data_IF_367658117010
#
_entry.id   IF_367658117010
#
_cell.length_a   1.000
_cell.length_b   1.000
_cell.length_c   1.000
_cell.angle_alpha   90.00
_cell.angle_beta   90.00
_cell.angle_gamma   90.00
#
_symmetry.space_group_name_H-M   'P 1'
#
loop_
_entity.id
_entity.type
_entity.pdbx_description
1 polymer ?
#
# COMPACT_ATOMS: atom_id res chain seq x y z
N UNK A 1 6.63 -8.33 -12.99
CA UNK A 1 7.79 -8.39 -14.05
C UNK A 1 8.52 -7.12 -13.56
N UNK A 2 10.20 -6.86 -13.30
CA UNK A 2 10.80 -5.68 -12.46
C UNK A 2 11.85 -5.84 -13.98
N UNK A 3 12.03 -4.62 -14.91
CA UNK A 3 12.83 -4.80 -16.11
C UNK A 3 13.94 -3.54 -15.54
N UNK A 4 15.07 -3.73 -16.01
CA UNK A 4 16.31 -3.11 -16.20
C UNK A 4 16.21 -2.08 -17.29
N UNK A 5 17.19 -0.75 -17.73
CA UNK A 5 17.25 0.20 -18.35
C UNK A 5 16.91 -0.97 -19.86
N UNK A 6 17.79 -1.69 -20.10
CA UNK A 6 18.22 -2.44 -20.90
C UNK A 6 17.28 -3.47 -21.35
N UNK A 7 16.75 -3.97 -20.79
CA UNK A 7 15.50 -4.73 -21.17
C UNK A 7 14.29 -4.08 -21.40
N UNK A 8 14.19 -2.78 -21.04
CA UNK A 8 13.02 -1.80 -21.31
C UNK A 8 13.11 -1.41 -22.67
N UNK A 9 14.35 -1.35 -23.33
CA UNK A 9 14.61 -1.06 -24.83
C UNK A 9 14.41 -1.95 -25.94
N UNK A 10 14.28 -3.40 -25.56
CA UNK A 10 13.77 -4.44 -26.25
C UNK A 10 12.81 -4.80 -25.81
N UNK A 11 12.16 -4.45 -24.71
CA UNK A 11 10.42 -4.72 -24.22
C UNK A 11 9.46 -4.13 -25.39
N UNK A 12 8.46 -4.99 -25.61
CA UNK A 12 7.49 -5.05 -27.22
C UNK A 12 6.42 -5.13 -26.42
N UNK A 13 5.47 -4.16 -26.23
CA UNK A 13 4.42 -4.62 -25.01
C UNK A 13 3.11 -5.34 -26.37
N UNK A 14 2.52 -6.66 -25.77
CA UNK A 14 1.85 -7.48 -26.36
C UNK A 14 0.21 -6.86 -26.18
N UNK A 15 -0.04 -6.25 -24.88
CA UNK A 15 -1.15 -5.55 -25.03
C UNK A 15 -0.87 -4.61 -23.93
N UNK A 16 -2.07 -3.35 -24.28
CA UNK A 16 -2.12 -1.97 -23.29
C UNK A 16 -1.13 -2.37 -21.72
N UNK A 17 -0.12 -1.60 -22.01
CA UNK A 17 1.04 -1.66 -20.84
C UNK A 17 1.26 -0.11 -20.08
N UNK A 18 1.18 -0.29 -19.11
CA UNK A 18 1.53 0.82 -18.43
C UNK A 18 3.03 0.50 -17.25
N UNK A 19 3.54 1.52 -16.55
CA UNK A 19 5.01 0.87 -15.83
C UNK A 19 4.75 2.30 -14.63
N UNK A 20 5.56 1.36 -13.81
CA UNK A 20 6.54 2.30 -12.69
C UNK A 20 7.64 2.43 -12.95
N UNK A 21 7.81 3.81 -13.04
CA UNK A 21 9.57 4.45 -13.21
C UNK A 21 9.94 5.05 -11.65
N UNK A 22 11.43 4.42 -11.19
CA UNK A 22 11.98 4.56 -9.45
C UNK A 22 13.56 4.22 -9.95
N UNK A 23 14.26 4.54 -8.98
CA UNK A 23 15.70 3.86 -8.67
C UNK A 23 16.46 3.99 -7.25
N UNK A 24 16.63 3.22 -6.60
CA UNK A 24 16.41 2.03 -7.02
C UNK A 24 14.68 1.39 -6.92
N UNK A 25 14.67 0.78 -7.77
CA UNK A 25 13.27 0.22 -7.52
C UNK A 25 13.55 -1.43 -7.03
N UNK A 26 13.35 -1.42 -5.92
CA UNK A 26 13.01 -2.98 -5.17
C UNK A 26 12.05 -3.29 -5.03
N UNK A 27 11.73 -4.05 -3.85
CA UNK A 27 10.33 -4.43 -3.83
C UNK A 27 9.16 -3.16 -3.66
N UNK A 28 8.38 -3.67 -4.58
CA UNK A 28 7.42 -2.18 -5.08
C UNK A 28 6.09 -2.91 -5.07
N UNK A 29 5.08 -3.06 -4.45
CA UNK A 29 3.57 -3.53 -4.49
C UNK A 29 2.41 -3.02 -5.62
N UNK A 30 3.27 -1.76 -6.57
CA UNK A 30 2.52 -1.39 -7.74
C UNK A 30 2.03 -2.18 -8.37
N UNK A 31 2.76 -3.18 -9.50
CA UNK A 31 2.59 -4.34 -10.30
C UNK A 31 1.77 -5.00 -10.27
N UNK A 32 1.38 -5.69 -8.22
CA UNK A 32 0.39 -6.67 -7.79
C UNK A 32 -0.81 -5.79 -7.64
N UNK A 33 -0.97 -4.49 -7.56
CA UNK A 33 -2.37 -3.80 -7.18
C UNK A 33 -2.79 -3.55 -8.68
N UNK A 34 -2.21 -2.90 -9.33
CA UNK A 34 -2.27 -2.38 -10.91
C UNK A 34 -3.41 -3.95 -11.61
N UNK A 35 -2.68 -4.99 -10.94
CA UNK A 35 -3.37 -6.60 -11.70
C UNK A 35 -3.97 -6.45 -11.44
N UNK A 36 -4.33 -6.28 -9.69
CA UNK A 36 -6.09 -6.54 -8.83
C UNK A 36 -6.79 -5.44 -9.42
N UNK A 37 -6.43 -4.30 -10.23
CA UNK A 37 -7.30 -3.48 -10.44
C UNK A 37 -7.69 -3.72 -11.31
N UNK A 38 -7.31 -4.14 -12.82
CA UNK A 38 -7.35 -4.53 -13.93
C UNK A 38 -8.06 -5.86 -14.13
N UNK A 39 -8.14 -6.83 -13.13
CA UNK A 39 -8.82 -8.01 -12.87
C UNK A 39 -10.28 -7.26 -12.43
N UNK A 40 -10.48 -6.26 -11.41
CA UNK A 40 -11.60 -5.97 -10.89
C UNK A 40 -12.59 -4.70 -12.17
N UNK A 41 -11.82 -4.45 -13.14
CA UNK A 41 -12.26 -3.62 -14.16
C UNK A 41 -12.43 -4.41 -15.31
N UNK A 42 -12.46 -5.34 -15.59
CA UNK A 42 -12.44 -6.45 -17.02
C UNK A 42 -11.40 -5.96 -17.93
N UNK A 43 -10.21 -5.08 -17.32
CA UNK A 43 -9.25 -4.85 -18.35
C UNK A 43 -8.14 -5.70 -18.95
N UNK A 44 -8.13 -5.83 -19.95
CA UNK A 44 -6.75 -7.06 -20.41
C UNK A 44 -5.23 -6.00 -21.08
N UNK A 45 -4.81 -5.64 -19.47
CA UNK A 45 -3.84 -4.76 -19.57
C UNK A 45 -2.40 -5.27 -18.35
N UNK A 46 -1.10 -4.49 -18.77
CA UNK A 46 -0.27 -5.12 -17.95
C UNK A 46 0.45 -4.20 -17.44
N UNK A 47 0.37 -4.10 -16.30
CA UNK A 47 2.10 -3.20 -15.59
C UNK A 47 3.35 -4.00 -15.09
N UNK A 48 4.01 -2.92 -15.41
CA UNK A 48 5.49 -3.68 -14.51
C UNK A 48 6.37 -2.43 -14.25
N UNK A 49 7.43 -2.88 -13.41
CA UNK A 49 8.48 -2.25 -13.01
C UNK A 49 9.42 -1.99 -13.74
N UNK A 50 10.02 -0.76 -13.74
CA UNK A 50 11.08 -0.31 -14.96
C UNK A 50 12.34 0.59 -13.79
N UNK A 51 13.34 -0.07 -13.53
CA UNK A 51 14.41 0.45 -12.59
C UNK A 51 15.02 1.32 -13.90
N UNK A 52 15.01 2.63 -13.58
CA UNK A 52 15.40 3.94 -14.35
C UNK A 52 16.36 4.25 -13.56
N UNK A 53 17.48 4.82 -13.76
CA UNK A 53 18.43 5.55 -13.21
C UNK A 53 18.24 6.49 -13.64
N UNK A 54 19.16 8.18 -12.63
CA UNK A 54 18.24 9.46 -12.59
C UNK A 54 18.65 10.46 -14.31
N UNK A 55 20.33 9.61 -15.08
CA UNK A 55 20.34 9.91 -15.82
C UNK A 55 19.96 9.32 -17.01
N UNK A 56 18.95 8.50 -17.30
CA UNK A 56 18.51 7.54 -17.94
C UNK A 56 16.89 8.29 -18.05
N UNK A 57 16.25 8.68 -17.61
CA UNK A 57 14.87 9.28 -17.71
C UNK A 57 14.31 9.89 -18.70
N UNK A 58 15.37 10.67 -19.44
CA UNK A 58 14.47 11.34 -20.85
C UNK A 58 14.45 10.10 -21.33
N UNK A 59 15.31 9.52 -21.68
CA UNK A 59 15.33 8.15 -22.55
C UNK A 59 14.42 7.21 -22.34
N UNK A 60 14.15 7.16 -20.91
CA UNK A 60 12.87 5.87 -21.11
C UNK A 60 11.97 6.37 -21.15
N UNK A 61 11.51 7.73 -20.56
CA UNK A 61 10.32 8.94 -20.96
C UNK A 61 10.00 8.34 -22.70
N UNK A 62 10.73 9.06 -23.69
CA UNK A 62 10.11 8.57 -24.48
C UNK A 62 10.11 7.16 -25.19
N UNK A 63 11.04 6.16 -25.02
CA UNK A 63 10.87 4.87 -25.07
C UNK A 63 9.07 4.75 -24.40
N UNK A 64 8.82 5.03 -23.25
CA UNK A 64 7.44 5.05 -22.50
C UNK A 64 6.36 5.84 -23.51
N UNK A 65 6.85 6.60 -24.02
CA UNK A 65 5.68 7.18 -24.88
C UNK A 65 5.13 6.91 -26.03
N UNK A 66 6.06 6.22 -26.41
CA UNK A 66 6.01 5.55 -27.77
C UNK A 66 5.37 4.44 -27.53
N UNK A 67 5.48 3.38 -26.45
CA UNK A 67 4.95 1.55 -25.86
C UNK A 67 3.92 1.86 -25.04
N UNK A 68 4.09 2.53 -23.98
CA UNK A 68 2.85 2.68 -23.16
C UNK A 68 1.78 3.49 -23.19
N UNK A 69 0.70 3.06 -22.37
CA UNK A 69 -0.20 3.97 -22.41
C UNK A 69 -0.17 5.15 -21.28
N UNK A 70 0.76 4.96 -20.35
CA UNK A 70 0.95 5.69 -18.87
C UNK A 70 2.22 5.20 -18.52
N UNK A 71 2.81 5.78 -16.90
CA UNK A 71 3.37 5.42 -16.77
C UNK A 71 3.05 6.26 -14.87
N UNK A 72 3.48 5.13 -13.67
CA UNK A 72 3.80 6.18 -12.51
C UNK A 72 5.20 6.46 -12.61
N UNK A 73 5.76 7.27 -11.70
CA UNK A 73 7.13 7.74 -10.95
C UNK A 73 6.80 8.06 -9.85
N UNK A 74 8.29 7.29 -9.23
CA UNK A 74 8.36 7.87 -7.64
C UNK A 74 9.53 7.94 -7.69
N UNK A 75 10.33 7.84 -6.50
CA UNK A 75 11.91 8.11 -6.02
C UNK A 75 12.80 7.57 -7.37
N UNK A 76 13.49 8.45 -7.62
CA UNK A 76 13.75 10.03 -7.61
C UNK A 76 12.88 10.91 -8.27
N UNK A 77 12.12 10.43 -9.59
CA UNK A 77 11.86 10.66 -10.47
C UNK A 77 10.47 12.00 -11.03
N UNK A 78 9.67 12.03 -9.26
CA UNK A 78 8.59 12.29 -9.06
C UNK A 78 8.57 14.15 -9.37
N UNK A 79 9.95 14.57 -9.17
CA UNK A 79 10.22 15.83 -9.95
C UNK A 79 10.54 16.39 -11.57
N UNK A 80 11.68 15.14 -11.78
CA UNK A 80 12.38 15.67 -12.93
C UNK A 80 11.50 15.21 -14.07
N UNK A 81 10.67 14.37 -13.91
CA UNK A 81 9.72 13.91 -15.01
C UNK A 81 8.58 15.23 -14.98
N UNK A 82 8.51 15.88 -14.65
CA UNK A 82 7.77 17.28 -15.10
C UNK A 82 8.41 17.99 -16.17
N UNK A 83 9.70 18.18 -16.53
CA UNK A 83 10.21 18.66 -17.63
C UNK A 83 9.86 18.29 -19.09
N UNK A 84 9.33 16.95 -18.69
CA UNK A 84 9.49 16.06 -19.97
C UNK A 84 8.31 16.07 -20.45
N UNK A 85 7.13 16.46 -19.84
CA UNK A 85 5.36 16.66 -20.04
C UNK A 85 5.37 17.94 -20.95
N UNK A 86 3.98 17.68 -21.27
CA UNK A 86 2.92 18.75 -22.43
C UNK A 86 2.41 19.82 -21.33
N UNK A 87 2.21 18.85 -20.69
CA UNK A 87 1.11 20.11 -19.14
C UNK A 87 1.06 18.88 -18.21
N UNK A 88 0.51 19.39 -17.03
CA UNK A 88 0.76 19.02 -15.43
C UNK A 88 -0.77 19.43 -14.86
N UNK A 89 -1.61 18.50 -14.24
CA UNK A 89 -2.71 19.05 -13.82
C UNK A 89 -2.60 20.09 -12.10
N UNK A 90 -3.39 20.73 -12.21
CA UNK A 90 -3.50 21.55 -10.50
C UNK A 90 -2.60 21.36 -9.75
N UNK A 91 -3.28 20.18 -9.06
CA UNK A 91 -2.82 19.83 -7.79
C UNK A 91 -0.86 19.12 -7.99
N UNK A 92 -0.85 18.44 -9.12
CA UNK A 92 0.61 18.19 -9.31
C UNK A 92 1.37 19.45 -9.71
N UNK A 93 1.09 20.60 -10.93
CA UNK A 93 1.33 22.08 -10.66
C UNK A 93 2.21 22.50 -8.95
N UNK A 94 0.90 22.46 -8.15
CA UNK A 94 1.38 22.78 -6.32
C UNK A 94 2.27 22.38 -6.05
N UNK A 95 1.96 20.86 -5.78
CA UNK A 95 3.35 20.27 -5.41
C UNK A 95 4.20 20.18 -5.73
N UNK A 96 4.80 20.62 -6.95
CA UNK A 96 5.72 20.56 -7.86
C UNK A 96 6.09 18.92 -7.90
N UNK A 97 5.17 17.89 -8.26
CA UNK A 97 5.26 17.02 -7.85
C UNK A 97 4.57 15.64 -9.22
N UNK A 98 5.08 15.11 -9.80
CA UNK A 98 4.07 14.33 -10.33
C UNK A 98 4.43 12.96 -10.00
N UNK A 99 3.20 11.67 -9.58
CA UNK A 99 3.47 10.48 -9.64
C UNK A 99 2.63 9.80 -10.83
N UNK A 100 2.06 10.22 -11.65
CA UNK A 100 1.18 9.28 -12.57
C UNK A 100 1.56 10.61 -14.20
N UNK A 101 1.15 9.84 -15.15
CA UNK A 101 1.61 10.20 -16.62
C UNK A 101 0.78 9.37 -17.37
N UNK A 102 -0.18 10.42 -17.89
CA UNK A 102 -0.97 9.54 -18.85
C UNK A 102 -0.86 10.15 -20.32
N UNK A 103 -0.23 8.89 -21.42
CA UNK A 103 -0.11 9.08 -22.37
C UNK A 103 -0.89 9.70 -23.63
N UNK A 104 -1.83 10.48 -24.02
CA UNK A 104 -3.05 10.19 -25.14
C UNK A 104 -2.42 11.39 -25.96
N UNK A 105 -3.11 10.98 -27.62
CA UNK A 105 -2.88 11.87 -28.90
C UNK A 105 -1.64 12.70 -28.93
N UNK A 106 -0.41 11.68 -28.70
CA UNK A 106 0.35 12.24 -28.56
C UNK A 106 1.08 13.21 -27.72
N UNK A 107 0.46 13.78 -26.53
CA UNK A 107 0.21 14.20 -25.61
C UNK A 107 0.95 13.92 -24.33
N UNK A 108 1.73 13.86 -23.14
CA UNK A 108 1.99 13.53 -22.24
C UNK A 108 1.53 14.40 -21.11
N UNK A 109 0.42 14.58 -19.95
CA UNK A 109 -0.19 14.64 -18.92
C UNK A 109 0.21 14.26 -17.62
N UNK A 110 0.83 15.01 -17.06
CA UNK A 110 1.14 15.07 -15.46
C UNK A 110 0.47 15.12 -14.63
N UNK A 111 -0.19 13.68 -13.40
CA UNK A 111 -0.98 14.06 -12.26
C UNK A 111 -0.65 13.61 -10.74
N UNK A 112 -0.87 14.51 -9.98
CA UNK A 112 -0.66 13.96 -8.65
C UNK A 112 -1.38 12.60 -7.86
N UNK A 113 -1.51 11.10 -8.37
CA UNK A 113 -2.48 10.74 -7.41
C UNK A 113 -2.59 10.36 -5.85
N UNK A 114 -0.99 10.60 -5.44
CA UNK A 114 -1.47 10.54 -4.28
C UNK A 114 -2.04 11.53 -3.00
N UNK A 115 -2.20 12.58 -3.07
CA UNK A 115 -3.12 13.43 -2.60
C UNK A 115 -4.37 13.28 -2.61
N UNK A 116 -5.44 12.32 -3.68
CA UNK A 116 -6.82 11.75 -3.60
C UNK A 116 -6.66 10.47 -2.93
N UNK A 117 -5.57 9.83 -2.75
CA UNK A 117 -5.00 8.61 -1.81
C UNK A 117 -5.79 8.85 -0.37
N UNK A 118 -4.11 9.94 -0.25
CA UNK A 118 -3.99 10.66 1.07
C UNK A 118 -5.53 10.82 1.58
N UNK A 119 -6.33 11.98 0.87
CA UNK A 119 -7.65 12.83 0.81
C UNK A 119 -8.77 11.47 1.22
N UNK A 120 -9.16 10.38 0.29
CA UNK A 120 -10.11 9.05 0.78
C UNK A 120 -9.58 8.31 1.81
N UNK A 121 -8.69 8.23 2.25
CA UNK A 121 -8.06 7.66 3.60
C UNK A 121 -8.84 8.41 4.69
N UNK A 122 -8.44 9.68 4.67
CA UNK A 122 -9.36 10.30 5.88
C UNK A 122 -10.61 10.66 5.67
N UNK A 123 -11.65 10.51 4.62
CA UNK A 123 -12.86 10.21 4.22
C UNK A 123 -13.22 9.33 4.58
N UNK A 124 -12.75 7.88 4.39
CA UNK A 124 -13.00 6.39 4.98
C UNK A 124 -13.07 6.87 6.29
N UNK A 125 -12.48 7.17 6.88
CA UNK A 125 -12.37 7.03 8.28
C UNK A 125 -13.05 8.45 9.09
N UNK A 126 -13.94 9.55 8.11
CA UNK A 126 -14.37 10.58 9.13
C UNK A 126 -14.06 11.32 9.42
N UNK A 127 -12.73 11.02 9.24
CA UNK A 127 -11.77 12.33 9.45
C UNK A 127 -11.69 13.58 9.28
N UNK A 128 -12.13 14.72 9.78
CA UNK A 128 -12.24 16.32 8.90
C UNK A 128 -11.03 16.97 9.44
N UNK A 129 -10.55 17.83 8.43
CA UNK A 129 -9.57 18.95 8.82
C UNK A 129 -9.29 20.02 9.34
N UNK A 130 -10.46 20.83 8.72
CA UNK A 130 -10.78 21.77 9.13
C UNK A 130 -11.18 22.26 10.10
N UNK A 131 -9.95 23.44 11.04
CA UNK A 131 -9.62 24.05 12.35
C UNK A 131 -8.45 23.12 13.06
N UNK A 132 -9.07 21.56 12.62
CA UNK A 132 -8.14 20.86 13.70
C UNK A 132 -6.57 21.11 13.95
N UNK A 133 -6.09 20.85 14.68
CA UNK A 133 -4.73 20.93 14.99
C UNK A 133 -3.59 19.39 14.41
N UNK A 134 -2.88 19.61 13.22
CA UNK A 134 -2.24 18.85 12.77
C UNK A 134 -0.78 18.52 12.94
N UNK A 135 -0.34 17.18 13.60
CA UNK A 135 0.97 17.34 13.71
C UNK A 135 1.63 16.68 12.38
N UNK A 136 2.61 16.71 11.34
CA UNK A 136 3.42 16.34 10.39
C UNK A 136 4.39 16.06 10.66
N UNK A 137 5.10 14.49 10.89
CA UNK A 137 6.40 14.27 11.11
C UNK A 137 6.60 13.89 9.57
N UNK A 138 7.74 14.85 9.09
CA UNK A 138 8.60 14.47 8.27
C UNK A 138 8.69 15.51 6.94
N UNK A 139 9.49 15.66 6.24
CA UNK A 139 9.21 16.73 4.86
C UNK A 139 9.90 16.39 3.26
N UNK A 140 9.69 14.93 3.66
CA UNK A 140 10.00 14.15 1.79
C UNK A 140 8.33 14.63 1.29
N UNK A 141 8.34 13.66 0.05
CA UNK A 141 7.74 13.78 -1.03
C UNK A 141 5.97 13.52 -0.31
N UNK A 142 5.58 12.25 0.42
CA UNK A 142 4.15 12.27 1.05
C UNK A 142 4.45 13.71 1.99
N UNK A 143 4.82 13.94 2.66
CA UNK A 143 4.91 15.20 3.46
C UNK A 143 4.70 15.93 2.69
N UNK A 144 4.54 16.53 1.54
CA UNK A 144 4.47 17.95 0.63
C UNK A 144 3.01 17.26 0.55
N UNK A 145 2.63 15.86 0.03
CA UNK A 145 0.98 15.52 0.02
C UNK A 145 0.31 16.05 0.95
N UNK A 146 0.52 15.73 1.87
CA UNK A 146 -0.21 15.24 3.06
C UNK A 146 -0.25 16.95 3.87
N UNK A 147 0.83 17.54 3.79
CA UNK A 147 1.19 19.12 4.42
C UNK A 147 0.13 19.94 3.26
N UNK A 148 0.15 19.79 2.31
CA UNK A 148 -0.77 20.40 1.04
C UNK A 148 -2.16 20.64 1.12
N UNK A 149 -2.45 19.05 1.25
CA UNK A 149 -3.70 18.67 1.59
C UNK A 149 -4.69 19.11 2.87
N UNK A 150 -3.71 19.31 3.86
CA UNK A 150 -4.22 19.31 5.51
C UNK A 150 -4.05 21.10 5.34
N UNK A 151 -3.52 21.80 4.21
CA UNK A 151 -3.78 23.52 4.56
C UNK A 151 -4.61 23.84 3.42
N UNK A 152 -5.10 23.26 2.53
CA UNK A 152 -6.48 23.10 1.87
C UNK A 152 -7.58 22.88 2.50
N UNK A 153 -7.60 22.53 3.34
CA UNK A 153 -8.92 21.86 4.24
C UNK A 153 -8.86 22.95 5.23
N UNK A 154 -8.00 23.70 5.63
CA UNK A 154 -7.67 24.68 6.40
C UNK A 154 -7.70 24.11 8.01
N UNK A 155 -6.86 23.28 7.95
CA UNK A 155 -5.79 22.63 9.63
C UNK A 155 -5.14 23.74 10.00
N UNK A 156 -4.38 23.96 11.06
CA UNK A 156 -3.75 24.61 11.90
C UNK A 156 -2.28 23.23 11.91
N UNK A 157 -1.64 23.59 10.64
CA UNK A 157 -0.67 22.37 10.19
C UNK A 157 0.38 22.67 10.87
N UNK A 158 1.43 22.01 11.65
CA UNK A 158 2.70 21.84 12.72
C UNK A 158 3.57 20.92 12.10
N UNK A 159 4.70 21.19 11.06
CA UNK A 159 5.54 20.58 10.58
C UNK A 159 6.71 19.84 11.72
N UNK A 160 7.20 18.90 12.00
CA UNK A 160 8.81 18.74 12.55
C UNK A 160 8.98 17.26 12.18
N UNK A 161 10.71 17.24 12.52
CA UNK A 161 11.39 16.05 11.29
C UNK A 161 13.08 16.36 12.17
N UNK A 162 13.85 16.08 11.58
CA UNK A 162 15.32 15.90 11.98
C UNK A 162 16.09 17.56 11.41
N UNK A 163 15.74 17.68 10.76
CA UNK A 163 16.23 18.63 10.02
C UNK A 163 15.11 19.64 10.36
N UNK A 164 15.43 20.64 10.69
CA UNK A 164 14.13 21.91 10.53
C UNK A 164 14.43 23.00 9.37
N UNK A 165 15.49 23.01 8.87
CA UNK A 165 15.33 23.82 7.67
C UNK A 165 14.73 23.48 6.44
N UNK A 166 14.94 21.65 6.05
CA UNK A 166 13.83 21.19 5.29
C UNK A 166 12.45 21.25 5.69
N UNK A 167 11.94 21.47 7.33
CA UNK A 167 10.82 21.43 7.54
C UNK A 167 10.45 22.88 7.01
N UNK A 168 11.21 23.71 7.07
CA UNK A 168 10.64 25.26 6.94
C UNK A 168 10.44 25.19 5.35
N UNK A 169 11.76 25.36 4.55
CA UNK A 169 11.30 24.90 3.29
C UNK A 169 10.37 24.02 2.58
N UNK A 170 9.43 23.21 3.35
CA UNK A 170 8.13 22.77 3.10
C UNK A 170 6.94 23.72 3.89
N UNK A 171 7.04 24.37 4.80
CA UNK A 171 6.07 25.26 5.50
C UNK A 171 6.50 26.60 4.21
N UNK A 172 7.41 26.87 3.71
CA UNK A 172 7.50 28.31 2.66
C UNK A 172 6.95 27.89 1.34
N UNK A 173 6.86 26.63 1.27
CA UNK A 173 6.65 25.87 -0.22
C UNK A 173 4.96 25.87 -0.32
N UNK A 174 4.20 25.10 1.33
CA UNK A 174 2.90 25.53 1.31
C UNK A 174 2.25 26.97 1.33
N UNK A 175 2.79 27.90 2.21
CA UNK A 175 2.89 29.35 2.66
C UNK A 175 2.34 29.87 1.15
N UNK A 176 3.33 29.77 0.11
CA UNK A 176 3.46 30.26 -1.49
C UNK A 176 2.26 29.79 -2.23
N UNK A 177 1.89 28.39 -1.77
CA UNK A 177 0.83 27.89 -2.93
C UNK A 177 -0.77 27.96 -2.22
N UNK A 178 -0.89 27.52 -1.10
CA UNK A 178 -2.11 28.24 -0.43
C UNK A 178 -2.40 29.14 0.48
N UNK A 179 -2.71 30.19 0.09
CA UNK A 179 -3.21 31.50 0.52
C UNK A 179 -3.85 31.56 1.67
N UNK A 180 -3.36 32.39 2.85
CA UNK A 180 -3.51 32.14 4.21
C UNK A 180 -3.73 30.46 4.84
N UNK A 181 -2.48 29.60 4.56
CA UNK A 181 -2.25 28.25 4.93
C UNK A 181 -1.79 28.78 6.22
N UNK A 182 -2.19 27.88 7.52
CA UNK A 182 -1.69 28.10 8.81
C UNK A 182 -0.47 26.92 9.42
N UNK A 183 0.67 27.00 8.88
CA UNK A 183 1.61 26.13 8.84
C UNK A 183 2.85 26.88 9.79
N UNK A 184 3.30 26.00 10.83
CA UNK A 184 4.65 26.65 11.74
C UNK A 184 5.47 25.30 11.86
N UNK A 185 6.18 25.50 12.08
CA UNK A 185 7.47 24.44 12.61
C UNK A 185 8.01 24.90 13.64
N UNK A 186 8.38 23.17 14.34
CA UNK A 186 8.26 23.24 15.78
C UNK A 186 9.42 22.16 15.93
N UNK A 187 10.33 21.84 16.64
CA UNK A 187 11.56 21.01 16.91
C UNK A 187 10.99 19.99 18.04
N UNK A 188 11.23 18.94 17.98
CA UNK A 188 10.60 17.65 18.25
C UNK A 188 10.14 17.99 20.17
N UNK A 189 11.03 18.85 20.49
CA UNK A 189 11.07 18.88 22.22
C UNK A 189 10.29 19.70 22.64
N UNK A 190 9.11 20.46 21.56
CA UNK A 190 8.82 21.47 21.22
C UNK A 190 6.95 21.54 20.91
N UNK A 191 6.99 20.45 20.73
CA UNK A 191 5.73 20.39 20.01
C UNK A 191 4.65 20.49 20.47
N UNK A 192 3.50 21.22 20.74
CA UNK A 192 2.53 21.15 20.99
C UNK A 192 0.92 20.38 21.72
N UNK A 193 1.21 20.64 22.80
CA UNK A 193 0.29 18.96 23.75
C UNK A 193 -1.10 18.73 22.99
N UNK A 194 -2.03 19.93 22.27
CA UNK A 194 -3.28 20.01 22.01
C UNK A 194 -3.18 19.63 20.48
N UNK A 195 -2.65 18.48 20.00
CA UNK A 195 -2.32 18.24 19.00
C UNK A 195 -3.96 17.19 18.62
N UNK A 196 -4.57 17.15 17.54
CA UNK A 196 -5.63 16.34 17.62
C UNK A 196 -5.29 15.44 16.78
N UNK A 197 -4.41 15.38 15.61
CA UNK A 197 -4.07 14.81 14.50
C UNK A 197 -2.45 14.59 14.13
N UNK A 198 -2.09 12.75 14.22
CA UNK A 198 -0.44 12.84 14.03
C UNK A 198 -0.64 12.12 12.43
N UNK A 199 0.50 12.66 11.72
CA UNK A 199 0.72 12.21 10.36
C UNK A 199 2.00 11.70 10.19
N UNK A 200 2.05 10.46 10.45
CA UNK A 200 3.79 10.52 10.20
C UNK A 200 3.49 10.16 8.39
N UNK A 201 4.85 10.91 7.32
CA UNK A 201 5.20 10.49 6.44
C UNK A 201 6.78 10.21 6.77
N UNK A 202 7.67 9.92 7.48
CA UNK A 202 8.89 9.46 7.70
C UNK A 202 8.94 7.88 7.33
N UNK A 203 10.11 7.25 7.17
CA UNK A 203 10.34 5.54 7.05
C UNK A 203 10.55 5.15 8.45
N UNK A 204 10.21 5.95 9.76
CA UNK A 204 10.86 5.23 10.81
C UNK A 204 9.67 4.55 11.10
N UNK A 205 10.23 3.32 11.20
CA UNK A 205 9.25 2.48 11.86
C UNK A 205 8.73 1.50 10.66
N UNK A 206 9.06 1.07 9.63
CA UNK A 206 8.76 0.58 8.09
C UNK A 206 10.16 -0.70 8.61
N UNK A 207 9.38 -2.01 7.53
CA UNK A 207 10.75 -2.89 7.94
C UNK A 207 11.31 -2.56 7.15
N UNK A 208 12.77 -3.30 7.51
CA UNK A 208 13.00 -4.46 8.48
C UNK A 208 13.06 -3.49 10.15
N UNK A 209 13.27 -2.12 10.31
CA UNK A 209 13.13 -1.07 11.85
C UNK A 209 11.90 -0.88 11.93
N UNK A 210 11.19 -2.22 12.28
CA UNK A 210 9.47 -1.73 12.81
C UNK A 210 9.30 -1.36 14.19
N UNK A 211 10.45 -1.36 15.06
CA UNK A 211 10.48 -1.58 16.48
C UNK A 211 10.73 0.34 16.83
N UNK A 212 11.02 0.78 15.59
CA UNK A 212 11.08 2.41 15.86
C UNK A 212 9.98 3.23 15.69
N UNK A 213 9.39 4.29 16.52
CA UNK A 213 8.74 5.50 15.96
C UNK A 213 9.29 7.11 16.46
N UNK A 214 8.68 7.80 15.40
CA UNK A 214 9.75 9.21 15.15
C UNK A 214 9.56 10.10 16.69
N UNK A 215 8.11 9.32 17.21
CA UNK A 215 7.96 10.40 18.38
C UNK A 215 8.12 9.06 19.60
N UNK A 216 7.94 9.36 21.00
CA UNK A 216 7.78 8.57 22.05
C UNK A 216 6.79 8.33 22.94
N UNK A 217 5.68 9.58 22.59
CA UNK A 217 4.51 9.43 22.97
C UNK A 217 3.72 10.42 22.07
N UNK A 218 2.38 10.09 22.00
CA UNK A 218 1.22 11.19 21.08
C UNK A 218 1.22 12.37 21.84
N UNK A 219 0.66 13.25 21.29
CA UNK A 219 0.27 14.34 22.22
C UNK A 219 -0.66 13.90 22.83
N UNK A 220 -1.55 14.86 24.00
CA UNK A 220 -2.43 14.33 24.99
C UNK A 220 -4.01 14.51 23.92
N UNK A 221 -4.56 15.20 23.22
CA UNK A 221 -5.58 15.31 22.34
C UNK A 221 -5.41 14.99 21.26
N UNK A 222 -4.69 13.93 21.06
CA UNK A 222 -4.53 12.87 20.20
C UNK A 222 -5.85 11.99 19.22
N UNK A 223 -6.76 12.07 18.81
CA UNK A 223 -7.79 11.60 18.48
C UNK A 223 -7.49 10.56 17.22
N UNK A 224 -6.57 10.90 16.24
CA UNK A 224 -6.01 9.84 15.16
C UNK A 224 -4.89 10.03 14.68
N UNK A 225 -4.44 8.84 14.40
CA UNK A 225 -2.92 8.70 13.40
C UNK A 225 -3.13 8.23 12.35
N UNK A 226 -2.31 8.82 11.46
CA UNK A 226 -2.54 8.33 9.67
C UNK A 226 -0.76 7.68 10.01
N UNK A 227 -0.16 6.66 9.43
CA UNK A 227 1.01 6.84 9.23
C UNK A 227 0.97 6.16 7.75
N UNK A 228 1.86 6.47 6.81
CA UNK A 228 2.04 6.93 5.29
C UNK A 228 3.18 4.89 5.37
N UNK A 229 3.38 4.31 6.52
CA UNK A 229 3.86 3.22 6.48
C UNK A 229 2.94 1.84 6.78
N UNK A 230 2.65 0.84 5.52
CA UNK A 230 1.99 -0.31 5.50
C UNK A 230 2.59 -0.90 5.25
N UNK A 231 3.44 -1.62 5.82
CA UNK A 231 4.58 -2.42 6.71
C UNK A 231 6.20 -2.12 6.74
N UNK A 232 5.17 -2.77 8.38
CA UNK A 232 4.20 -3.38 9.20
C UNK A 232 3.02 -2.70 9.01
N UNK A 233 1.78 -3.42 8.93
CA UNK A 233 0.24 -2.87 8.72
C UNK A 233 -0.03 -1.92 10.55
N UNK A 234 1.10 -2.51 11.77
CA UNK A 234 0.76 -1.57 12.71
C UNK A 234 1.72 -1.54 12.98
N UNK A 235 2.50 0.18 12.98
CA UNK A 235 3.83 0.42 13.04
C UNK A 235 4.05 0.81 15.01
N UNK A 236 5.00 0.82 15.40
CA UNK A 236 5.63 1.38 16.77
C UNK A 236 4.87 3.22 16.79
N UNK A 237 4.46 3.44 16.06
CA UNK A 237 3.35 4.99 16.16
C UNK A 237 2.53 4.55 16.20
N UNK A 238 1.78 4.11 15.74
CA UNK A 238 0.24 3.71 15.68
C UNK A 238 -0.11 2.71 17.15
N UNK A 239 0.80 1.76 17.62
CA UNK A 239 0.99 1.23 19.11
C UNK A 239 0.89 2.25 20.12
N UNK A 240 1.07 3.67 19.71
CA UNK A 240 1.28 4.82 21.41
C UNK A 240 -0.10 4.89 21.46
N UNK A 241 -1.16 4.61 20.46
CA UNK A 241 -1.99 5.21 20.69
C UNK A 241 -3.16 4.26 21.59
N UNK A 242 -4.10 4.95 22.43
CA UNK A 242 -5.14 4.25 23.41
C UNK A 242 -6.46 4.14 22.36
N UNK A 243 -6.03 2.74 22.12
CA UNK A 243 -7.30 2.28 21.17
C UNK A 243 -8.74 2.86 21.51
N UNK A 244 -8.98 3.17 22.71
CA UNK A 244 -10.31 3.53 23.31
C UNK A 244 -10.81 5.03 22.78
N UNK A 245 -9.52 5.98 22.62
CA UNK A 245 -9.47 7.08 22.31
C UNK A 245 -9.05 7.53 20.72
N UNK A 246 -8.30 7.24 20.51
CA UNK A 246 -7.61 7.40 19.37
C UNK A 246 -7.40 6.24 18.02
N UNK A 247 -7.90 6.27 16.90
CA UNK A 247 -8.55 6.30 15.73
C UNK A 247 -6.97 6.11 15.16
N UNK A 248 -6.55 4.63 14.45
CA UNK A 248 -4.95 4.67 13.64
C UNK A 248 -5.58 3.96 12.23
N UNK A 249 -4.20 4.75 11.36
CA UNK A 249 -4.89 4.23 10.04
C UNK A 249 -3.16 4.14 9.26
N UNK A 250 -2.64 2.80 9.04
CA UNK A 250 -1.80 2.96 7.83
C UNK A 250 -1.76 3.14 6.81
N UNK A 251 -1.20 2.81 6.01
CA UNK A 251 -0.73 3.85 4.36
C UNK A 251 -1.31 2.51 3.26
N UNK A 252 -2.00 1.79 3.88
CA UNK A 252 -2.10 0.63 2.36
C UNK A 252 -3.32 0.86 1.61
N UNK A 253 -4.06 1.99 1.97
CA UNK A 253 -5.52 2.46 1.39
C UNK A 253 -5.32 3.41 0.56
N UNK A 254 -4.43 4.33 1.42
CA UNK A 254 -3.77 5.51 -0.20
C UNK A 254 -3.12 5.05 -0.93
N UNK A 255 -1.97 4.08 -0.64
CA UNK A 255 -1.50 3.20 -2.17
C UNK A 255 -2.55 2.41 -2.81
N UNK A 256 -3.64 1.65 -2.05
CA UNK A 256 -4.60 1.16 -3.15
C UNK A 256 -5.27 2.45 -4.12
N UNK A 257 -5.54 3.04 -3.09
CA UNK A 257 -6.69 4.26 -3.80
C UNK A 257 -6.02 5.21 -5.28
N UNK A 258 -4.50 5.57 -4.66
CA UNK A 258 -3.74 6.51 -5.35
C UNK A 258 -3.23 5.32 -6.82
N UNK A 259 -3.26 4.21 -6.49
CA UNK A 259 -3.52 3.37 -7.99
C UNK A 259 -4.59 3.40 -8.68
N UNK A 260 -5.61 3.51 -7.99
CA UNK A 260 -7.18 3.03 -8.44
C UNK A 260 -7.81 4.28 -9.21
N UNK A 261 -6.87 5.66 -9.30
CA UNK A 261 -6.84 7.25 -9.47
C UNK A 261 -5.84 7.06 -10.77
N UNK A 262 -4.65 6.38 -10.68
CA UNK A 262 -4.21 6.29 -11.85
C UNK A 262 -4.81 5.74 -12.52
N UNK A 263 -5.54 4.53 -12.61
CA UNK A 263 -6.07 3.61 -13.59
C UNK A 263 -7.49 4.59 -14.68
N UNK A 264 -7.95 5.25 -13.34
CA UNK A 264 -9.13 6.02 -14.14
C UNK A 264 -8.77 6.87 -14.56
N UNK A 265 -7.73 8.01 -14.62
CA UNK A 265 -6.89 8.52 -15.36
C UNK A 265 -6.29 8.23 -16.85
N UNK A 266 -5.67 7.14 -16.54
CA UNK A 266 -5.15 6.29 -17.75
C UNK A 266 -6.62 5.75 -19.22
N UNK A 267 -7.59 5.16 -18.50
CA UNK A 267 -9.09 4.16 -19.00
C UNK A 267 -9.66 4.82 -18.85
N UNK A 268 -10.45 6.29 -17.99
CA UNK A 268 -11.43 6.41 -17.09
C UNK A 268 -12.91 5.24 -16.93
N UNK A 269 -12.33 4.05 -16.19
CA UNK A 269 -12.93 3.28 -15.13
C UNK A 269 -12.55 3.76 -14.08
N UNK A 270 -14.14 3.81 -13.58
CA UNK A 270 -14.24 4.06 -11.75
C UNK A 270 -14.20 2.95 -11.30
N UNK A 271 -13.81 3.04 -9.90
CA UNK A 271 -13.78 1.95 -8.82
C UNK A 271 -14.54 2.29 -7.61
N UNK A 272 -15.74 1.06 -7.75
CA UNK A 272 -16.32 0.84 -6.59
C UNK A 272 -16.11 1.00 -5.31
N UNK A 273 -15.81 1.20 -3.94
CA UNK A 273 -14.70 1.17 -2.67
C UNK A 273 -15.28 0.21 -2.35
N UNK A 274 -16.25 -1.13 -2.48
CA UNK A 274 -16.24 -2.32 -2.32
C UNK A 274 -15.06 -3.17 -2.76
N UNK A 275 -15.04 -2.48 -4.24
CA UNK A 275 -13.87 -3.69 -4.77
C UNK A 275 -12.67 -3.45 -4.42
N UNK A 276 -12.38 -1.45 -4.39
CA UNK A 276 -10.78 -0.91 -3.37
C UNK A 276 -10.88 -1.91 -1.83
N UNK A 277 -12.06 -1.72 -1.29
CA UNK A 277 -11.93 -2.62 0.14
C UNK A 277 -11.55 -4.14 -0.19
N UNK A 278 -11.66 -4.90 -1.01
CA UNK A 278 -11.58 -6.21 -1.33
C UNK A 278 -10.30 -6.66 -1.63
N UNK A 279 -9.35 -5.40 -2.77
CA UNK A 279 -8.01 -5.63 -3.13
C UNK A 279 -7.53 -5.16 -2.09
N UNK A 280 -7.55 -4.28 -0.88
CA UNK A 280 -6.99 -4.01 0.35
C UNK A 280 -6.58 -5.08 1.09
N UNK A 281 -8.09 -5.70 1.07
CA UNK A 281 -8.09 -7.24 2.13
C UNK A 281 -7.27 -8.30 1.51
N UNK A 282 -7.19 -8.74 -0.02
CA UNK A 282 -6.52 -8.99 -0.76
C UNK A 282 -4.57 -8.62 -0.28
N UNK A 283 -4.67 -7.78 -0.36
CA UNK A 283 -2.70 -7.12 -0.35
C UNK A 283 -2.52 -7.16 1.19
N UNK A 284 -3.35 -7.39 2.08
CA UNK A 284 -3.29 -7.50 3.44
C UNK A 284 -2.27 -9.20 3.51
N UNK A 285 -3.34 -9.94 3.14
CA UNK A 285 -2.98 -11.08 3.53
C UNK A 285 -2.04 -11.97 2.73
N UNK A 286 -1.62 -10.99 1.14
CA UNK A 286 -0.26 -11.80 0.72
C UNK A 286 1.27 -11.11 1.40
N UNK A 287 0.87 -9.63 1.77
CA UNK A 287 1.67 -9.23 2.93
C UNK A 287 2.10 -10.21 3.83
N UNK A 288 0.89 -10.48 4.40
CA UNK A 288 1.16 -11.16 5.77
C UNK A 288 1.96 -12.60 5.60
N UNK A 289 1.28 -13.18 4.47
CA UNK A 289 2.01 -14.71 4.12
C UNK A 289 3.29 -14.27 3.84
N UNK A 290 3.63 -13.26 2.84
CA UNK A 290 5.22 -12.84 2.39
C UNK A 290 6.37 -12.86 3.56
N UNK A 291 5.35 -11.64 4.57
CA UNK A 291 6.19 -11.68 5.76
C UNK A 291 6.53 -13.13 6.81
N UNK A 292 5.45 -13.75 7.10
CA UNK A 292 5.43 -15.08 7.79
C UNK A 292 6.99 -15.96 7.24
N UNK A 293 6.91 -15.91 5.66
CA UNK A 293 7.41 -16.71 4.73
C UNK A 293 8.81 -16.46 5.23
N UNK A 294 9.62 -14.67 5.16
CA UNK A 294 10.85 -14.30 5.46
C UNK A 294 10.93 -14.57 6.89
N UNK A 295 10.13 -14.39 7.84
CA UNK A 295 10.69 -14.37 9.09
C UNK A 295 10.87 -15.66 9.56
N UNK A 296 10.06 -16.88 8.96
CA UNK A 296 9.64 -18.03 9.71
C UNK A 296 10.12 -19.17 8.68
N UNK A 297 10.27 -18.69 7.51
CA UNK A 297 10.39 -19.90 6.49
C UNK A 297 9.26 -20.50 6.08
N UNK A 298 7.98 -20.10 6.87
CA UNK A 298 6.76 -20.68 6.62
C UNK A 298 6.02 -20.62 6.02
N UNK A 299 5.17 -21.64 4.76
CA UNK A 299 4.43 -21.10 3.72
C UNK A 299 3.15 -21.59 3.78
N UNK A 300 2.56 -22.29 4.88
CA UNK A 300 1.81 -22.53 5.05
C UNK A 300 0.96 -22.27 6.66
N UNK A 301 -0.26 -21.82 6.74
CA UNK A 301 -1.00 -21.99 7.54
C UNK A 301 -1.97 -23.13 8.00
N UNK A 302 -1.70 -23.28 9.43
CA UNK A 302 -2.57 -24.22 10.09
C UNK A 302 -3.95 -23.66 10.97
N UNK A 303 -4.74 -24.23 10.89
CA UNK A 303 -5.88 -24.02 11.68
C UNK A 303 -6.29 -24.65 12.78
N UNK A 304 -6.29 -24.91 14.09
CA UNK A 304 -6.38 -25.90 14.97
C UNK A 304 -8.04 -25.26 15.79
N UNK A 305 -8.19 -25.83 15.89
CA UNK A 305 -9.67 -25.70 17.63
C UNK A 305 -10.86 -27.09 17.37
N UNK A 306 -11.25 -26.68 18.34
CA UNK A 306 -12.56 -27.88 18.74
C UNK A 306 -13.51 -28.06 17.51
N UNK A 307 -14.40 -29.15 17.23
CA UNK A 307 -15.17 -29.17 16.37
C UNK A 307 -16.26 -28.12 16.29
N UNK A 308 -16.70 -28.00 15.31
CA UNK A 308 -17.92 -26.81 15.36
C UNK A 308 -17.07 -25.30 15.84
N UNK A 309 -15.67 -24.95 15.78
CA UNK A 309 -15.02 -23.63 15.93
C UNK A 309 -15.36 -22.81 14.69
N UNK A 310 -15.60 -23.04 13.75
CA UNK A 310 -15.69 -22.43 12.30
C UNK A 310 -14.23 -22.25 11.39
N UNK A 311 -12.94 -23.89 12.06
CA UNK A 311 -12.24 -23.90 11.34
C UNK A 311 -12.50 -23.38 9.74
N UNK A 312 -13.10 -24.31 9.06
CA UNK A 312 -13.54 -24.55 7.90
C UNK A 312 -13.78 -22.95 7.20
N UNK A 313 -14.77 -22.18 7.76
CA UNK A 313 -15.24 -21.02 7.16
C UNK A 313 -14.06 -20.03 7.19
N UNK A 314 -13.31 -20.14 8.33
CA UNK A 314 -12.04 -19.27 8.12
C UNK A 314 -11.39 -19.35 7.76
N UNK A 315 -10.74 -20.80 7.23
CA UNK A 315 -9.77 -21.20 6.72
C UNK A 315 -10.00 -20.85 5.11
N UNK A 316 -11.41 -21.10 4.98
CA UNK A 316 -11.53 -20.39 3.46
C UNK A 316 -11.58 -19.15 3.25
N UNK A 317 -12.31 -18.46 3.70
CA UNK A 317 -11.74 -16.40 4.18
C UNK A 317 -10.21 -16.31 4.37
N UNK A 318 -9.29 -17.00 4.73
CA UNK A 318 -7.94 -16.79 4.88
C UNK A 318 -7.04 -17.21 3.38
N UNK A 319 -7.90 -18.38 2.60
CA UNK A 319 -7.24 -18.62 1.50
C UNK A 319 -7.42 -17.50 0.32
N UNK A 320 -8.80 -16.62 0.33
CA UNK A 320 -9.47 -16.14 -0.63
C UNK A 320 -8.52 -14.37 -0.15
N UNK A 321 -8.19 -14.43 0.77
CA UNK A 321 -7.09 -12.78 0.99
C UNK A 321 -5.96 -13.52 0.85
N UNK A 322 -5.11 -14.40 1.41
CA UNK A 322 -4.11 -14.99 1.05
C UNK A 322 -3.23 -15.38 0.07
N UNK A 323 -4.34 -15.70 -0.68
CA UNK A 323 -4.43 -16.69 -2.23
C UNK A 323 -3.21 -17.67 -1.85
N UNK A 324 -3.21 -18.42 -0.95
CA UNK A 324 -3.11 -20.03 -0.25
C UNK A 324 -4.53 -20.84 -1.13
N UNK A 325 -3.97 -21.97 -1.06
CA UNK A 325 -4.93 -23.03 -1.43
C UNK A 325 -5.85 -23.35 0.27
N UNK A 326 -7.08 -23.79 -0.19
CA UNK A 326 -7.80 -23.92 1.39
C UNK A 326 -7.68 -25.53 1.04
N UNK A 327 -7.34 -26.40 2.12
CA UNK A 327 -7.69 -27.56 2.49
C UNK A 327 -8.01 -28.42 3.56
N UNK A 328 -8.92 -29.18 3.67
CA UNK A 328 -10.17 -29.56 4.66
C UNK A 328 -9.66 -30.56 5.15
N UNK A 329 -8.62 -31.08 6.02
CA UNK A 329 -7.46 -32.30 6.59
C UNK A 329 -8.46 -33.70 6.29
N UNK A 330 -9.95 -33.44 6.66
CA UNK A 330 -11.11 -34.60 7.05
C UNK A 330 -11.80 -34.68 5.25
N UNK A 331 -11.78 -34.01 4.88
CA UNK A 331 -12.05 -34.20 3.35
C UNK A 331 -11.05 -34.76 2.70
N UNK A 332 -9.48 -34.19 2.59
CA UNK A 332 -8.33 -34.69 2.14
C UNK A 332 -8.53 -36.19 2.40
N UNK A 333 -8.30 -36.39 3.45
CA UNK A 333 -8.59 -37.90 4.08
C UNK A 333 -9.71 -38.92 3.59
N UNK A 334 -10.92 -38.35 3.45
CA UNK A 334 -12.03 -39.26 2.67
C UNK A 334 -11.68 -39.69 1.49
N UNK A 335 -11.36 -38.39 0.91
CA UNK A 335 -10.66 -38.25 -1.04
C UNK A 335 -9.50 -39.70 -1.09
N UNK A 336 -8.51 -39.48 -0.03
CA UNK A 336 -7.65 -40.15 -0.26
C UNK A 336 -8.06 -41.87 0.46
N UNK A 337 -8.78 -41.78 1.10
CA UNK A 337 -9.25 -43.34 1.30
C UNK A 337 -10.48 -44.12 0.55
N UNK A 338 -11.23 -42.83 -0.46
CA UNK A 338 -12.17 -43.61 -1.10
C UNK A 338 -13.63 -43.59 -0.11
N UNK A 339 -13.48 -43.32 0.96
CA UNK A 339 -14.45 -43.69 1.97
C UNK A 339 -14.77 -42.50 2.78
N UNK A 340 -15.89 -42.33 3.73
CA UNK A 340 -16.60 -41.60 4.87
C UNK A 340 -15.68 -42.19 5.68
N UNK A 341 -15.35 -41.08 6.53
CA UNK A 341 -14.84 -41.13 7.74
C UNK A 341 -15.71 -42.09 8.97
N UNK A 342 -16.85 -41.81 8.64
CA UNK A 342 -17.97 -42.30 9.53
C UNK A 342 -17.67 -44.09 8.99
N UNK A 343 -17.43 -44.25 7.68
CA UNK A 343 -17.21 -45.78 7.40
C UNK A 343 -15.93 -46.54 7.53
N UNK A 344 -14.68 -45.32 7.97
CA UNK A 344 -13.31 -46.01 8.44
C UNK A 344 -13.21 -46.01 9.72
N UNK A 345 -14.20 -45.65 10.59
CA UNK A 345 -14.30 -45.77 11.87
C UNK A 345 -15.16 -47.11 12.22
N UNK A 346 -16.67 -47.05 11.45
CA UNK A 346 -16.99 -48.89 11.41
C UNK A 346 -16.73 -50.04 10.79
N UNK A 347 -15.72 -50.14 9.86
CA UNK A 347 -15.04 -50.88 9.10
C UNK A 347 -13.50 -50.86 9.18
N UNK A 348 -12.79 -50.47 9.80
CA UNK A 348 -11.37 -50.25 10.13
C UNK A 348 -10.71 -49.78 11.47
N UNK A 349 -11.89 -49.08 12.23
CA UNK A 349 -11.53 -48.69 13.71
C UNK A 349 -10.40 -47.42 13.37
N UNK A 350 -11.07 -46.90 14.88
CA UNK A 350 -10.06 -45.51 15.17
C UNK A 350 -8.55 -45.90 15.09
N UNK A 351 -7.85 -46.88 15.74
CA UNK A 351 -6.74 -46.97 15.22
C UNK A 351 -6.11 -46.90 13.86
N UNK A 352 -7.05 -47.33 13.12
CA UNK A 352 -6.27 -47.02 11.60
C UNK A 352 -6.64 -45.73 10.97
N UNK A 353 -7.53 -44.96 11.50
CA UNK A 353 -7.82 -43.47 11.37
C UNK A 353 -7.02 -42.78 11.68
N UNK A 354 -6.37 -43.02 13.42
CA UNK A 354 -5.58 -42.03 13.54
C UNK A 354 -3.99 -42.36 12.53
N UNK A 355 -4.11 -43.64 12.25
CA UNK A 355 -2.70 -43.41 11.58
C UNK A 355 -2.94 -42.82 10.41
N UNK A 356 -3.44 -42.93 9.32
CA UNK A 356 -3.91 -42.50 8.26
C UNK A 356 -4.54 -40.68 8.51
N UNK A 357 -4.85 -40.25 9.83
CA UNK A 357 -4.91 -38.61 9.65
C UNK A 357 -3.14 -38.34 10.02
N UNK A 358 -2.51 -39.10 10.71
CA UNK A 358 -1.00 -38.52 11.23
C UNK A 358 -0.21 -39.15 9.79
N UNK A 359 -0.64 -40.01 8.83
CA UNK A 359 0.18 -39.93 7.44
C UNK A 359 -0.24 -38.90 6.31
N UNK A 360 -1.17 -38.25 6.58
CA UNK A 360 -2.14 -37.14 5.63
C UNK A 360 -1.53 -35.79 6.04
N UNK A 361 -1.50 -35.87 7.41
CA UNK A 361 -0.79 -34.64 8.34
C UNK A 361 -0.18 -34.16 7.42
N UNK A 362 1.10 -35.19 7.53
CA UNK A 362 2.95 -35.57 7.14
C UNK A 362 3.19 -34.78 5.75
N UNK A 363 2.15 -35.64 4.80
CA UNK A 363 2.04 -35.34 3.22
C UNK A 363 1.65 -34.09 2.83
N UNK A 364 0.72 -33.30 3.71
CA UNK A 364 0.11 -31.49 3.34
C UNK A 364 1.19 -30.70 3.92
N UNK A 365 2.30 -31.29 5.00
CA UNK A 365 2.93 -30.79 5.94
C UNK A 365 4.22 -30.41 4.63
N UNK A 366 4.48 -31.16 3.83
CA UNK A 366 5.10 -30.96 2.92
C UNK A 366 4.72 -30.06 1.67
N UNK A 367 3.88 -29.86 1.16
CA UNK A 367 3.39 -29.20 0.34
C UNK A 367 3.35 -27.85 0.92
N UNK A 368 3.36 -26.52 -0.23
CA UNK A 368 3.66 -25.49 0.07
C UNK A 368 2.64 -24.28 -0.46
N UNK A 369 2.31 -23.52 0.58
CA UNK A 369 1.32 -22.49 0.13
C UNK A 369 -0.23 -23.17 0.20
N UNK A 370 -0.80 -23.86 1.18
CA UNK A 370 -1.89 -23.98 1.86
C UNK A 370 -2.31 -23.61 2.92
N UNK A 371 -3.75 -23.65 3.18
CA UNK A 371 -4.65 -23.16 4.49
C UNK A 371 -5.04 -24.47 4.97
#
# INVERSE_FOLDING_TARGET
MLLSMEEFRAFQPKKPTYALFGWPLGHTMSPELHAQLFEASGQDAAYIGVAVPPDDLAEAFDLAKAKLRGINCTIPHKKAVIELLDGVDTAARDLHSVNTVAFRDGKAIGYNTDILGFSESLVRDGVTLRGKKVLLLGYGGAASVMAYHCAREGACLTITGRNLEKAAALQQQIAETVPHARVAVYSRRHIPRDIQIVLNSTPVGMYPKENLAPLHYLPHKTEYVFDAIYNPPVTATMRLANPRKTATRDGLYMLVMQAAHAQTIWSGVTFEPASCETILRRTYGKMAVKRLHEKYGKKNLVLCGFMGSGKTTIGRKLARVTGLDFVDADLYLEEKEGMKISDIFAQKGEAYFRDRETAYIRELSQRDGIV
#
